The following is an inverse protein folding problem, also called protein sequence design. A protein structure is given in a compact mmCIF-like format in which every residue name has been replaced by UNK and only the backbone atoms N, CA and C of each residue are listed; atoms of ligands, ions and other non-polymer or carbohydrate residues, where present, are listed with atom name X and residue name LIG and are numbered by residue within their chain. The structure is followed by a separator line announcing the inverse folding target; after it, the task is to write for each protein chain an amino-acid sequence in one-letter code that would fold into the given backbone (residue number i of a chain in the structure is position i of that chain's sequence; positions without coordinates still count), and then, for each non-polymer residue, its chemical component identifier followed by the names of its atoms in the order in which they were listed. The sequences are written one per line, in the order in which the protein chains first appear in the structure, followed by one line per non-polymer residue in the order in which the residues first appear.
data_IF_065615817171
#
_entry.id   IF_065615817171
#
_cell.length_a   1.000
_cell.length_b   1.000
_cell.length_c   1.000
_cell.angle_alpha   90.00
_cell.angle_beta   90.00
_cell.angle_gamma   90.00
#
_symmetry.space_group_name_H-M   'P 1'
#
loop_
_entity.id
_entity.type
_entity.pdbx_description
1 polymer ?
#
# COMPACT_ATOMS: atom_id res chain seq x y z
N UNK A 1 -13.13 -9.29 -9.11
CA UNK A 1 -12.91 -10.12 -7.39
C UNK A 1 -12.03 -9.32 -7.02
N UNK A 2 -11.32 -8.07 -7.06
CA UNK A 2 -10.49 -7.24 -6.20
C UNK A 2 -10.91 -5.89 -6.02
N UNK A 3 -12.28 -5.88 -6.77
CA UNK A 3 -13.31 -4.80 -6.42
C UNK A 3 -13.88 -5.42 -5.62
N UNK A 4 -14.07 -6.59 -4.74
CA UNK A 4 -15.46 -6.87 -3.76
C UNK A 4 -14.15 -7.21 -2.96
N UNK A 5 -12.80 -7.41 -2.77
CA UNK A 5 -11.47 -7.35 -1.62
C UNK A 5 -11.49 -6.09 -1.01
N UNK A 6 -11.29 -5.31 -1.95
CA UNK A 6 -11.13 -3.68 -1.66
C UNK A 6 -11.97 -3.27 -1.14
N UNK A 7 -13.27 -3.33 -1.52
CA UNK A 7 -14.70 -2.95 -0.49
C UNK A 7 -14.86 -3.37 1.03
N UNK A 8 -14.60 -4.54 1.08
CA UNK A 8 -14.05 -5.32 2.49
C UNK A 8 -13.11 -4.73 3.07
N UNK A 9 -11.92 -4.97 2.79
CA UNK A 9 -10.61 -4.43 3.01
C UNK A 9 -10.89 -2.80 3.77
N UNK A 10 -11.52 -2.07 3.07
CA UNK A 10 -11.66 -0.82 3.14
C UNK A 10 -12.21 -0.57 4.35
N UNK A 11 -13.21 -1.28 4.99
CA UNK A 11 -13.68 -1.08 6.30
C UNK A 11 -13.12 -1.54 7.73
N UNK A 12 -12.44 -2.26 7.28
CA UNK A 12 -11.24 -3.14 8.07
C UNK A 12 -9.94 -2.19 8.09
N UNK A 13 -9.66 -1.73 7.38
CA UNK A 13 -8.17 -0.70 7.06
C UNK A 13 -8.47 0.38 7.99
N UNK A 14 -9.45 0.92 7.73
CA UNK A 14 -9.92 2.07 8.81
C UNK A 14 -9.47 2.16 9.96
N UNK A 15 -9.89 1.44 10.90
CA UNK A 15 -9.43 0.95 12.08
C UNK A 15 -8.03 0.36 12.08
N UNK A 16 -7.26 -0.08 11.51
CA UNK A 16 -5.98 -0.41 11.66
C UNK A 16 -5.05 0.67 11.13
N UNK A 17 -5.15 1.83 10.13
CA UNK A 17 -4.22 2.90 10.19
C UNK A 17 -4.38 4.29 10.78
N UNK A 18 -2.95 4.58 11.04
CA UNK A 18 -2.46 5.96 12.04
C UNK A 18 -3.95 7.30 11.35
N UNK A 19 -4.61 7.89 12.34
CA UNK A 19 -5.46 8.96 12.54
C UNK A 19 -4.59 9.92 11.48
N UNK A 20 -3.25 9.90 11.65
CA UNK A 20 -2.97 10.97 11.29
C UNK A 20 -2.48 10.68 9.19
N UNK A 21 -2.63 9.35 8.78
CA UNK A 21 -3.26 9.70 7.69
C UNK A 21 -4.19 9.60 6.98
N UNK A 22 -4.44 10.49 6.00
CA UNK A 22 -5.44 10.97 5.57
C UNK A 22 -6.05 10.66 4.27
N UNK A 23 -4.67 10.20 3.62
CA UNK A 23 -4.80 9.79 2.04
C UNK A 23 -5.49 8.62 1.81
N UNK A 24 -6.51 8.71 0.62
CA UNK A 24 -7.49 7.33 0.61
C UNK A 24 -8.70 6.67 1.62
N UNK A 25 -8.90 7.35 2.74
CA UNK A 25 -9.92 7.00 3.44
C UNK A 25 -10.73 8.65 3.39
N UNK A 26 -12.17 7.95 3.67
CA UNK A 26 -13.18 8.71 3.30
C UNK A 26 -13.31 9.68 4.71
N UNK A 27 -13.60 10.85 4.34
CA UNK A 27 -13.66 11.58 5.45
C UNK A 27 -12.40 11.86 6.16
N UNK A 28 -11.80 11.52 5.78
CA UNK A 28 -10.04 12.16 7.03
C UNK A 28 -9.64 13.39 5.92
N UNK A 29 -9.92 14.86 6.06
CA UNK A 29 -9.19 16.04 5.83
C UNK A 29 -8.67 16.19 6.82
N UNK A 30 -7.30 16.63 6.88
CA UNK A 30 -6.24 17.11 7.99
C UNK A 30 -6.16 18.42 7.68
N UNK A 31 -6.55 19.74 8.80
CA UNK A 31 -6.09 20.70 8.38
C UNK A 31 -5.05 21.58 9.03
N UNK A 32 -4.10 21.55 8.57
CA UNK A 32 -2.45 22.17 9.55
C UNK A 32 -2.97 23.01 10.47
N UNK A 33 -2.30 22.56 11.65
CA UNK A 33 -2.34 23.69 12.77
C UNK A 33 -1.51 24.82 12.39
N UNK A 34 -1.21 26.01 13.09
CA UNK A 34 0.05 26.81 12.66
C UNK A 34 1.31 26.26 13.40
N UNK A 35 2.15 25.72 12.06
CA UNK A 35 3.16 25.84 12.41
C UNK A 35 4.71 26.28 11.45
N UNK A 36 6.01 26.48 11.91
CA UNK A 36 6.78 27.12 11.59
C UNK A 36 7.52 26.48 10.32
N UNK A 37 6.93 24.90 10.07
CA UNK A 37 7.90 24.46 9.29
C UNK A 37 7.12 23.21 9.03
N UNK A 38 7.48 22.62 7.38
CA UNK A 38 6.79 21.82 6.94
C UNK A 38 7.54 20.88 6.08
N UNK A 39 7.66 19.54 6.54
CA UNK A 39 8.72 18.25 6.17
C UNK A 39 8.32 18.11 4.83
N UNK A 40 8.43 18.00 3.52
CA UNK A 40 7.93 17.23 2.56
C UNK A 40 8.67 16.08 2.19
N UNK A 41 8.27 14.46 2.70
CA UNK A 41 8.61 13.16 1.93
C UNK A 41 8.53 12.90 0.38
N UNK A 42 9.30 12.61 -0.20
CA UNK A 42 8.63 12.04 -1.71
C UNK A 42 9.28 10.83 -2.09
N UNK A 43 8.55 9.60 -2.36
CA UNK A 43 8.99 8.73 -2.70
C UNK A 43 9.10 8.64 -3.94
N UNK A 44 10.44 8.24 -4.65
CA UNK A 44 10.76 7.86 -6.16
C UNK A 44 9.79 6.46 -6.28
N UNK A 45 8.68 6.47 -7.59
CA UNK A 45 8.16 5.84 -8.39
C UNK A 45 8.13 4.59 -7.05
N UNK A 46 7.04 5.04 -5.61
CA UNK A 46 6.26 4.44 -4.69
C UNK A 46 5.74 3.33 -4.84
N UNK A 47 4.77 3.08 -5.93
CA UNK A 47 4.25 2.16 -6.48
C UNK A 47 4.66 0.87 -6.97
N UNK A 48 5.72 1.51 -7.81
CA UNK A 48 6.70 0.28 -8.23
C UNK A 48 7.88 -0.49 -7.22
N UNK A 49 8.22 0.87 -6.63
CA UNK A 49 9.44 0.23 -5.29
C UNK A 49 8.21 -0.38 -4.11
N UNK A 50 7.31 -0.96 -3.96
CA UNK A 50 6.77 -1.83 -3.05
C UNK A 50 6.84 -3.66 -2.93
N UNK A 51 8.03 -3.77 -1.85
CA UNK A 51 8.47 -5.26 -1.78
C UNK A 51 6.73 -6.32 -1.14
N UNK A 52 6.55 -7.00 -1.85
CA UNK A 52 5.20 -7.75 -1.21
C UNK A 52 5.55 -8.31 -0.06
N UNK A 53 7.11 -8.72 0.45
CA UNK A 53 7.63 -9.52 1.62
C UNK A 53 6.84 -8.71 2.84
N UNK A 54 7.29 -7.24 2.44
CA UNK A 54 7.32 -6.28 3.65
C UNK A 54 5.42 -5.77 3.74
N UNK A 55 4.59 -5.96 2.70
CA UNK A 55 3.58 -5.91 3.05
C UNK A 55 3.05 -6.96 3.19
N UNK A 56 3.31 -8.39 3.16
CA UNK A 56 3.05 -9.57 3.77
C UNK A 56 3.32 -9.38 5.45
N UNK A 57 4.48 -9.26 5.90
CA UNK A 57 4.74 -9.01 6.99
C UNK A 57 4.24 -7.93 8.00
N UNK A 58 4.08 -6.87 7.39
CA UNK A 58 3.22 -5.79 7.91
C UNK A 58 1.69 -6.00 8.34
N UNK A 59 1.05 -6.85 7.63
CA UNK A 59 -0.44 -7.45 7.20
C UNK A 59 -0.09 -8.60 8.76
N UNK A 60 0.63 -9.48 8.78
CA UNK A 60 1.08 -10.60 9.91
C UNK A 60 1.51 -9.82 11.05
N UNK A 61 1.93 -8.16 11.47
CA UNK A 61 2.03 -8.03 12.38
C UNK A 61 1.09 -6.98 13.10
N UNK A 62 0.08 -6.52 12.19
CA UNK A 62 -1.38 -5.93 12.42
C UNK A 62 -2.12 -7.22 12.60
N UNK A 63 -2.23 -8.67 12.41
CA UNK A 63 -2.70 -9.44 13.36
C UNK A 63 -3.80 -9.62 11.93
N UNK A 64 -3.88 -9.87 11.32
CA UNK A 64 -4.84 -9.90 9.77
C UNK A 64 -4.84 -12.06 9.68
N UNK A 65 -5.93 -12.62 9.52
CA UNK A 65 -6.06 -13.67 8.98
C UNK A 65 -4.94 -14.12 8.26
N UNK A 66 -4.00 -14.81 8.15
CA UNK A 66 -3.31 -16.11 7.33
C UNK A 66 -3.70 -15.94 6.24
N UNK A 67 -4.77 -16.81 5.83
CA UNK A 67 -5.36 -17.29 4.39
C UNK A 67 -5.85 -15.58 3.91
N UNK A 68 -6.10 -15.05 4.46
CA UNK A 68 -6.48 -13.45 3.57
C UNK A 68 -5.10 -12.77 3.22
N UNK A 69 -4.46 -13.08 4.21
CA UNK A 69 -3.38 -12.42 3.65
C UNK A 69 -2.50 -12.97 2.52
N UNK A 70 -2.26 -14.45 2.52
CA UNK A 70 -2.16 -15.60 1.70
C UNK A 70 -3.11 -14.85 0.11
N UNK A 71 -4.09 -15.37 0.10
CA UNK A 71 -5.00 -14.15 -1.34
C UNK A 71 -4.56 -13.00 -1.52
N UNK A 72 -4.10 -12.25 -0.94
CA UNK A 72 -3.85 -10.88 -1.37
C UNK A 72 -2.50 -11.07 -1.86
N UNK A 73 -1.44 -11.70 -1.14
CA UNK A 73 0.01 -12.07 -2.08
C UNK A 73 -0.40 -12.55 -2.99
N UNK A 74 -1.38 -14.03 -2.77
CA UNK A 74 -1.37 -14.38 -4.72
C UNK A 74 -1.97 -13.37 -5.65
N UNK A 75 -3.15 -11.99 -5.63
CA UNK A 75 -3.67 -11.78 -5.88
C UNK A 75 -2.63 -10.35 -6.73
N UNK A 76 -1.17 -10.16 -6.20
CA UNK A 76 -0.37 -9.49 -6.24
C UNK A 76 1.02 -9.75 -7.21
N UNK A 77 1.25 -11.31 -6.42
CA UNK A 77 1.99 -11.98 -7.69
C UNK A 77 1.79 -12.84 -8.86
N UNK A 78 0.66 -13.36 -9.08
CA UNK A 78 0.46 -14.13 -10.02
C UNK A 78 0.26 -12.81 -11.30
N UNK A 79 0.21 -11.67 -11.34
CA UNK A 79 0.22 -11.32 -12.40
C UNK A 79 1.64 -11.22 -13.21
N UNK A 80 1.31 -10.91 -14.72
CA UNK A 80 2.44 -10.98 -15.91
C UNK A 80 2.35 -9.91 -16.63
N UNK A 81 3.26 -9.01 -16.70
CA UNK A 81 3.55 -8.24 -18.24
C UNK A 81 4.46 -8.47 -19.06
N UNK A 82 4.25 -7.79 -20.48
CA UNK A 82 4.48 -8.04 -21.73
C UNK A 82 4.87 -6.12 -22.19
N UNK A 83 6.24 -6.09 -22.37
CA UNK A 83 6.24 -4.81 -23.17
C UNK A 83 5.96 -4.38 -24.53
N UNK A 84 4.93 -3.25 -24.82
CA UNK A 84 5.07 -3.04 -26.22
C UNK A 84 5.58 -1.93 -26.37
N UNK A 85 6.80 -2.44 -27.56
CA UNK A 85 7.60 -1.27 -28.31
C UNK A 85 7.39 -1.70 -29.64
N UNK A 86 7.07 -0.28 -30.12
CA UNK A 86 6.66 -0.41 -31.73
C UNK A 86 5.81 -0.88 -32.55
N UNK A 87 4.79 -1.20 -31.45
CA UNK A 87 3.45 -2.41 -32.16
C UNK A 87 3.79 -3.85 -31.92
N UNK A 88 5.18 -4.24 -31.35
CA UNK A 88 5.36 -5.12 -31.33
C UNK A 88 5.29 -6.03 -29.53
N UNK A 89 4.63 -7.18 -29.07
CA UNK A 89 4.75 -7.65 -28.16
C UNK A 89 5.66 -8.22 -27.68
N UNK A 90 6.50 -7.55 -26.30
CA UNK A 90 8.24 -8.41 -26.04
C UNK A 90 7.23 -9.37 -25.02
N UNK A 91 8.35 -10.38 -24.72
CA UNK A 91 7.82 -12.14 -23.52
C UNK A 91 7.55 -11.42 -22.61
N UNK A 92 6.91 -12.36 -22.41
CA UNK A 92 6.32 -12.60 -20.95
C UNK A 92 6.78 -12.42 -19.69
N UNK A 93 7.00 -11.49 -18.37
CA UNK A 93 7.92 -11.27 -17.46
C UNK A 93 6.97 -11.27 -16.45
N UNK A 94 7.14 -12.14 -15.43
CA UNK A 94 6.87 -11.87 -13.73
C UNK A 94 7.13 -10.55 -13.25
N UNK A 95 6.55 -9.47 -12.47
CA UNK A 95 7.39 -8.81 -11.72
C UNK A 95 7.67 -9.57 -10.67
N UNK A 96 8.76 -8.93 -9.19
CA UNK A 96 8.73 -9.49 -8.12
C UNK A 96 8.90 -8.74 -7.19
N UNK A 97 7.82 -7.69 -7.87
CA UNK A 97 7.72 -6.43 -6.76
C UNK A 97 6.70 -5.28 -6.95
N UNK A 98 6.12 -4.47 -6.34
CA UNK A 98 5.35 -3.10 -6.94
C UNK A 98 4.12 -3.56 -7.49
N UNK A 99 3.04 -2.49 -7.47
CA UNK A 99 2.15 -2.17 -6.92
C UNK A 99 1.04 -1.43 -8.28
N UNK A 100 0.36 -2.30 -9.32
CA UNK A 100 -0.07 -1.63 -10.54
C UNK A 100 -0.72 -0.72 -10.71
N UNK A 101 -1.07 0.51 -10.65
CA UNK A 101 -1.73 1.57 -10.80
C UNK A 101 -2.94 1.67 -11.53
N UNK A 102 -4.47 1.52 -11.18
CA UNK A 102 -5.58 1.36 -11.56
C UNK A 102 -6.55 0.51 -11.14
N UNK A 103 -5.79 -0.61 -10.37
CA UNK A 103 -6.46 -1.71 -9.29
C UNK A 103 -6.93 -1.43 -8.11
N UNK A 104 -8.08 -1.19 -7.87
CA UNK A 104 -8.76 -0.79 -6.59
C UNK A 104 -8.17 -1.40 -5.08
N UNK A 105 -7.62 -2.64 -5.05
CA UNK A 105 -6.53 -3.06 -3.79
C UNK A 105 -5.82 -2.39 -3.80
N UNK A 106 -4.50 -1.79 -4.29
CA UNK A 106 -3.68 -1.38 -4.08
C UNK A 106 -3.11 -0.43 -3.65
N UNK A 107 -4.21 0.84 -3.63
CA UNK A 107 -4.19 2.08 -2.83
C UNK A 107 -4.30 1.75 -0.91
N UNK A 108 -4.66 0.72 -0.83
CA UNK A 108 -4.93 0.02 0.61
C UNK A 108 -3.74 -0.43 0.76
N UNK A 109 -2.85 -1.60 -0.18
CA UNK A 109 -1.65 -1.87 0.43
C UNK A 109 -0.63 -1.01 0.66
N UNK A 110 -1.12 -0.04 -0.28
CA UNK A 110 0.04 1.26 -0.04
C UNK A 110 0.02 1.75 1.21
N UNK A 111 -1.18 1.84 1.97
CA UNK A 111 -1.55 2.40 3.10
C UNK A 111 -0.56 1.54 4.44
N UNK A 112 -0.85 0.69 4.28
CA UNK A 112 0.10 -0.24 5.41
C UNK A 112 1.40 -0.03 4.99
N UNK A 113 1.82 -0.02 3.59
CA UNK A 113 3.64 0.53 3.61
C UNK A 113 3.46 1.71 4.78
N UNK A 114 3.03 3.15 4.20
CA UNK A 114 2.97 4.21 4.80
C UNK A 114 2.99 3.70 6.89
N UNK A 115 2.31 2.86 7.24
CA UNK A 115 1.53 2.31 8.68
C UNK A 115 2.71 2.26 9.08
N UNK A 116 3.60 1.49 8.60
CA UNK A 116 5.21 0.79 8.86
C UNK A 116 6.19 2.42 9.55
N UNK A 117 5.93 3.03 8.29
CA UNK A 117 6.42 4.58 8.51
C UNK A 117 5.91 5.01 9.48
N UNK A 118 5.06 4.84 9.78
CA UNK A 118 4.16 5.92 10.76
C UNK A 118 4.40 5.44 12.50
N UNK A 119 4.52 3.93 12.36
CA UNK A 119 5.32 3.29 13.32
C UNK A 119 6.68 3.53 13.96
N UNK A 120 7.36 4.22 12.83
CA UNK A 120 8.89 3.90 13.27
C UNK A 120 9.07 5.25 13.70
N UNK A 121 8.09 6.52 13.13
CA UNK A 121 8.18 7.91 13.50
C UNK A 121 7.61 8.19 14.85
N UNK A 122 6.62 6.96 15.10
CA UNK A 122 5.62 6.97 16.64
C UNK A 122 7.02 6.50 17.62
N UNK A 123 7.74 5.65 17.40
CA UNK A 123 8.98 5.17 18.38
C UNK A 123 9.73 5.87 18.41
N UNK A 124 10.26 6.78 17.44
CA UNK A 124 11.87 7.70 17.62
C UNK A 124 10.88 8.84 18.37
N UNK A 125 9.75 9.45 18.51
CA UNK A 125 9.47 10.37 19.42
C UNK A 125 9.36 10.10 21.15
N UNK A 126 9.25 8.97 21.03
CA UNK A 126 9.13 8.48 22.50
C UNK A 126 10.88 8.37 23.43
N UNK A 127 11.60 8.15 22.45
CA UNK A 127 12.92 8.50 23.13
C UNK A 127 13.05 9.64 23.07
#
# INVERSE_FOLDING_TARGET
MAKVIANRFKEVLEKCINVAQSAFVSGRRRWGKKGFMAVKLDMSKAYDKVEWSFVKEMMVRMGFDPGWIESLIKCVSTVSYSVVFNVHVGENFRPTRGLRQGDPLYPFLFLICGEGLSSLMGLAMKE
#
